data_IF_020199361876
#
_entry.id   IF_020199361876
#
_cell.length_a   1.000
_cell.length_b   1.000
_cell.length_c   1.000
_cell.angle_alpha   90.00
_cell.angle_beta   90.00
_cell.angle_gamma   90.00
#
_symmetry.space_group_name_H-M   'P 1'
#
loop_
_entity.id
_entity.type
_entity.pdbx_description
1 polymer ?
#
# COMPACT_ATOMS: atom_id res chain seq x y z
N UNK A 1 -0.51 -14.11 -1.94
CA UNK A 1 -0.90 -12.59 -1.56
C UNK A 1 -1.10 -12.49 -0.11
N UNK A 2 -1.33 -13.42 0.88
CA UNK A 2 -1.78 -13.41 2.59
C UNK A 2 0.25 -13.37 2.92
N UNK A 3 0.94 -13.43 2.22
CA UNK A 3 2.59 -13.21 2.96
C UNK A 3 2.65 -11.10 2.81
N UNK A 4 1.84 -10.60 1.21
CA UNK A 4 2.17 -9.32 1.68
C UNK A 4 1.34 -9.00 2.19
N UNK A 5 -0.17 -9.14 2.65
CA UNK A 5 -0.95 -8.51 3.50
C UNK A 5 -0.48 -8.88 5.28
N UNK A 6 0.30 -9.50 5.23
CA UNK A 6 0.43 -10.12 6.85
C UNK A 6 1.96 -8.77 6.82
N UNK A 7 2.63 -8.73 5.66
CA UNK A 7 3.73 -7.97 6.04
C UNK A 7 3.57 -6.31 6.26
N UNK A 8 2.45 -6.24 5.38
CA UNK A 8 1.73 -4.32 5.57
C UNK A 8 1.13 -4.18 7.37
N UNK A 9 0.16 -5.61 7.68
CA UNK A 9 -0.24 -5.66 8.98
C UNK A 9 0.48 -5.56 9.70
N UNK A 10 2.09 -6.25 9.86
CA UNK A 10 2.60 -6.56 10.93
C UNK A 10 3.75 -5.03 10.91
N UNK A 11 3.77 -4.67 9.61
CA UNK A 11 4.53 -2.78 10.22
C UNK A 11 4.01 -1.75 11.39
N UNK A 12 4.13 -1.17 12.10
CA UNK A 12 3.96 -0.30 12.58
C UNK A 12 3.85 1.00 11.95
N UNK A 13 2.57 1.62 12.25
CA UNK A 13 2.18 3.49 11.56
C UNK A 13 1.77 3.27 10.17
N UNK A 14 1.14 1.72 9.66
CA UNK A 14 0.72 2.21 8.10
C UNK A 14 -1.08 2.50 8.69
N UNK A 15 -1.19 3.28 7.70
CA UNK A 15 -2.85 4.34 7.89
C UNK A 15 -3.62 3.15 6.53
N UNK A 16 -4.82 2.76 7.63
CA UNK A 16 -5.60 1.88 6.94
C UNK A 16 -7.05 2.61 6.64
N UNK A 17 -7.34 3.56 7.58
CA UNK A 17 -8.47 4.01 7.74
C UNK A 17 -8.64 5.53 8.17
N UNK A 18 -9.37 6.17 8.52
CA UNK A 18 -9.30 7.39 9.63
C UNK A 18 -9.98 7.31 10.67
N UNK A 19 -9.81 6.57 11.66
CA UNK A 19 -10.52 6.51 12.40
C UNK A 19 -11.00 7.45 13.41
N UNK A 20 -12.27 7.20 13.87
CA UNK A 20 -12.50 8.60 14.42
C UNK A 20 -12.73 8.52 16.43
N UNK A 21 -12.84 9.56 16.64
CA UNK A 21 -12.32 9.54 18.02
C UNK A 21 -13.14 8.93 18.82
N UNK A 22 -14.30 8.03 18.19
CA UNK A 22 -15.02 6.81 19.38
C UNK A 22 -14.67 5.26 18.51
N UNK A 23 -13.94 5.17 17.56
CA UNK A 23 -13.72 4.12 17.21
C UNK A 23 -12.63 3.23 18.04
N UNK A 24 -12.31 2.07 18.49
CA UNK A 24 -11.39 1.36 18.74
C UNK A 24 -10.50 1.28 17.49
N UNK A 25 -9.17 0.27 18.33
CA UNK A 25 -8.12 0.55 17.15
C UNK A 25 -8.73 -0.47 16.57
N UNK A 26 -8.00 -0.89 15.17
CA UNK A 26 -8.49 -1.88 14.14
C UNK A 26 -7.81 -3.24 14.63
N UNK A 27 -8.49 -3.94 14.24
CA UNK A 27 -7.93 -5.28 14.69
C UNK A 27 -6.95 -5.62 13.13
N UNK A 28 -6.21 -7.05 14.09
CA UNK A 28 -5.38 -7.36 12.34
C UNK A 28 -6.62 -7.82 11.18
N UNK A 29 -7.43 -8.53 11.64
CA UNK A 29 -8.72 -9.30 10.97
C UNK A 29 -9.05 -8.02 10.20
N UNK A 30 -9.40 -7.02 10.35
CA UNK A 30 -10.24 -5.61 10.15
C UNK A 30 -9.38 -4.98 8.93
N UNK A 31 -7.90 -4.82 9.52
CA UNK A 31 -6.87 -4.53 8.58
C UNK A 31 -6.83 -5.58 7.55
N UNK A 32 -6.76 -6.80 6.99
CA UNK A 32 -6.66 -7.81 6.19
C UNK A 32 -7.82 -7.55 5.57
N UNK A 33 -9.20 -7.66 6.02
CA UNK A 33 -10.62 -7.36 5.08
C UNK A 33 -10.42 -5.68 4.07
N UNK A 34 -9.73 -4.96 4.86
CA UNK A 34 -9.61 -3.42 4.53
C UNK A 34 -8.45 -3.87 3.22
N UNK A 35 -7.55 -4.01 3.42
CA UNK A 35 -6.15 -4.56 2.50
C UNK A 35 -7.06 -5.46 1.32
N UNK A 36 -7.55 -6.41 1.17
CA UNK A 36 -8.59 -7.59 0.49
C UNK A 36 -9.31 -6.76 -0.29
N UNK A 37 -10.69 -5.81 0.29
CA UNK A 37 -11.70 -5.26 -0.61
C UNK A 37 -11.03 -4.34 -1.54
N UNK A 38 -9.89 -3.77 -0.92
CA UNK A 38 -8.98 -2.43 -1.68
C UNK A 38 -8.48 -3.08 -2.94
N UNK A 39 -7.77 -4.30 -2.74
CA UNK A 39 -7.34 -5.22 -3.77
C UNK A 39 -8.05 -5.71 -5.36
N UNK A 40 -9.05 -5.77 -4.56
CA UNK A 40 -10.60 -6.71 -5.08
C UNK A 40 -11.05 -5.03 -6.10
N UNK A 41 -11.64 -4.44 -5.29
CA UNK A 41 -12.37 -3.00 -5.81
C UNK A 41 -11.68 -1.89 -6.45
N UNK A 42 -9.91 -1.53 -5.99
CA UNK A 42 -9.30 -0.67 -6.22
C UNK A 42 -7.52 -0.69 -6.15
N UNK A 43 -7.35 -1.79 -7.37
CA UNK A 43 -5.86 -2.38 -7.40
C UNK A 43 -4.86 -0.93 -7.07
N UNK A 44 -5.45 0.32 -8.16
CA UNK A 44 -4.71 1.32 -8.14
C UNK A 44 -4.20 2.12 -7.00
N UNK A 45 -5.72 2.38 -6.30
CA UNK A 45 -5.28 2.96 -4.86
C UNK A 45 -4.40 2.07 -3.62
N UNK A 46 -4.84 0.60 -3.92
CA UNK A 46 -3.97 0.02 -2.95
C UNK A 46 -2.57 0.11 -3.26
N UNK A 47 -1.87 0.15 -4.53
CA UNK A 47 -0.42 0.04 -5.21
C UNK A 47 0.15 1.21 -4.92
N UNK A 48 -1.12 2.39 -4.92
CA UNK A 48 0.01 3.96 -4.48
C UNK A 48 0.32 4.22 -3.15
N UNK A 49 -1.05 3.52 -1.88
CA UNK A 49 -0.91 3.57 -0.75
C UNK A 49 0.53 3.02 0.27
N UNK A 50 0.35 1.32 -0.53
CA UNK A 50 0.83 0.54 0.05
C UNK A 50 2.17 -0.23 -1.15
N UNK A 51 1.75 0.16 -2.39
CA UNK A 51 3.16 -0.21 -2.99
C UNK A 51 4.43 0.14 -2.69
N UNK A 52 4.88 0.90 -1.69
CA UNK A 52 6.04 1.18 -0.81
C UNK A 52 6.50 -0.38 -0.04
N UNK A 53 6.00 -1.09 0.58
CA UNK A 53 5.57 -2.68 1.07
C UNK A 53 5.91 -4.00 0.01
N UNK A 54 5.61 -3.65 -0.90
CA UNK A 54 5.49 -4.56 -1.80
C UNK A 54 6.94 -5.15 -2.69
N UNK A 55 7.43 -6.55 -2.67
CA UNK A 55 8.44 -6.36 -3.06
C UNK A 55 8.69 -6.70 -4.19
N UNK A 56 9.43 -7.33 -5.15
CA UNK A 56 9.64 -7.31 -7.02
C UNK A 56 8.97 -8.50 -7.05
N UNK A 57 8.56 -9.64 -6.53
CA UNK A 57 7.76 -11.11 -6.64
C UNK A 57 6.41 -10.60 -6.34
N UNK A 58 6.01 -9.84 -5.01
CA UNK A 58 4.67 -9.55 -5.07
C UNK A 58 4.11 -8.63 -5.98
N UNK A 59 4.96 -7.80 -6.98
CA UNK A 59 4.48 -6.73 -8.07
C UNK A 59 3.71 -8.00 -9.25
N UNK A 60 4.34 -8.90 -9.08
CA UNK A 60 3.81 -9.70 -10.26
C UNK A 60 2.62 -10.68 -10.20
N UNK A 61 1.81 -10.16 -8.98
CA UNK A 61 0.43 -10.69 -8.28
C UNK A 61 -0.57 -9.88 -9.09
N UNK A 62 -0.03 -8.23 -9.62
CA UNK A 62 -0.42 -7.27 -9.93
C UNK A 62 -0.51 -7.07 -11.53
N UNK A 63 0.44 -7.77 -12.09
CA UNK A 63 0.79 -7.60 -13.73
C UNK A 63 -0.42 -7.99 -14.59
N UNK A 64 -1.68 -8.79 -13.98
CA UNK A 64 -2.68 -9.40 -14.49
C UNK A 64 -4.03 -7.97 -15.66
N UNK A 65 -3.32 -7.32 -14.54
CA UNK A 65 -4.31 -5.70 -14.36
C UNK A 65 -4.28 -5.60 -15.80
N UNK A 66 -5.71 -5.17 -16.43
CA UNK A 66 -5.97 -4.53 -17.77
C UNK A 66 -5.84 -2.80 -17.67
N UNK A 67 -5.74 -2.74 -16.53
CA UNK A 67 -5.45 -1.21 -16.14
C UNK A 67 -3.94 -0.17 -16.45
N UNK A 68 -4.31 0.21 -17.60
CA UNK A 68 -2.94 0.75 -17.98
C UNK A 68 -2.35 1.98 -16.90
N UNK A 69 -3.02 2.37 -15.65
CA UNK A 69 -1.93 3.28 -14.90
C UNK A 69 -1.73 2.07 -13.57
N UNK A 70 -2.69 1.02 -13.66
CA UNK A 70 -1.95 -0.32 -12.53
C UNK A 70 -0.58 -0.58 -13.51
N UNK A 71 -0.12 -1.11 -14.42
CA UNK A 71 0.09 -1.21 -14.85
C UNK A 71 2.45 -0.23 -14.74
N UNK A 72 1.47 1.17 -15.12
CA UNK A 72 2.56 2.45 -14.65
C UNK A 72 2.73 1.98 -13.18
N UNK A 73 2.03 1.90 -12.64
CA UNK A 73 2.32 2.33 -11.35
C UNK A 73 3.40 0.90 -10.62
N UNK A 74 3.18 -0.53 -11.35
CA UNK A 74 4.06 -1.31 -10.94
C UNK A 74 5.28 -1.38 -11.75
N UNK A 75 5.08 -0.80 -12.80
CA UNK A 75 6.84 -0.41 -13.17
C UNK A 75 7.61 0.70 -12.11
N UNK A 76 6.56 1.86 -12.04
CA UNK A 76 7.39 2.80 -11.24
C UNK A 76 7.99 2.10 -9.71
N UNK A 77 7.42 1.03 -9.00
CA UNK A 77 7.64 0.74 -8.14
C UNK A 77 8.48 -0.27 -8.20
N UNK A 78 8.80 -1.31 -9.55
CA UNK A 78 10.11 -1.90 -10.06
C UNK A 78 10.95 -0.72 -9.80
N UNK A 79 10.97 0.23 -10.68
CA UNK A 79 12.60 0.90 -10.58
C UNK A 79 12.59 2.28 -9.64
N UNK A 80 11.91 1.97 -8.63
CA UNK A 80 11.83 2.73 -7.18
C UNK A 80 12.88 1.81 -6.51
N UNK A 81 14.10 1.78 -6.31
CA UNK A 81 15.38 1.66 -5.52
C UNK A 81 15.03 2.74 -4.51
N UNK A 82 15.25 2.87 -3.26
CA UNK A 82 15.32 3.07 -1.97
C UNK A 82 15.37 4.88 -2.40
N UNK A 83 14.39 5.55 -2.76
CA UNK A 83 14.43 7.44 -2.50
C UNK A 83 14.13 7.58 -1.24
N UNK A 84 15.79 7.78 -1.04
CA UNK A 84 15.46 8.55 0.40
C UNK A 84 15.71 9.62 0.56
N UNK A 85 13.71 9.91 0.80
CA UNK A 85 13.39 10.89 0.99
C UNK A 85 13.40 11.48 1.97
N UNK A 86 14.70 11.92 2.37
CA UNK A 86 15.08 13.15 3.57
C UNK A 86 14.91 14.34 2.76
N UNK A 87 14.00 15.03 2.89
CA UNK A 87 14.30 16.45 2.42
C UNK A 87 12.99 16.45 1.42
N UNK A 88 12.11 16.60 1.71
CA UNK A 88 10.87 17.66 1.97
C UNK A 88 10.21 18.67 2.73
N UNK A 89 10.62 19.15 4.26
CA UNK A 89 10.51 19.94 5.00
C UNK A 89 10.48 21.52 4.38
N UNK A 90 9.59 21.38 3.14
CA UNK A 90 9.47 22.82 3.33
C UNK A 90 8.18 23.56 4.44
N UNK A 91 9.84 24.43 5.27
CA UNK A 91 8.91 25.52 6.41
C UNK A 91 8.57 26.50 5.73
N UNK A 92 7.48 26.78 5.83
CA UNK A 92 6.84 27.75 5.06
C UNK A 92 7.01 28.32 6.44
N UNK A 93 8.06 29.80 6.33
CA UNK A 93 8.28 30.96 7.51
C UNK A 93 6.85 31.79 7.54
#
# INVERSE_FOLDING_TARGET
>A
MDSLISRIVATPDVFYKHLKFDEDELTNDEKVSILRNLIENNISLFLTRYGKYLSSDDCSLFNSSDDPFVEFLLKSLKDSRPRNTKNERYILK
#
